data_IF_847597049397
#
_entry.id   IF_847597049397
#
_cell.length_a   1.000
_cell.length_b   1.000
_cell.length_c   1.000
_cell.angle_alpha   90.00
_cell.angle_beta   90.00
_cell.angle_gamma   90.00
#
_symmetry.space_group_name_H-M   'P 1'
#
loop_
_entity.id
_entity.type
_entity.pdbx_description
1 polymer ?
#
# COMPACT_ATOMS: atom_id res chain seq x y z
N UNK A 1 -1.35 10.15 7.71
CA UNK A 1 -2.91 9.95 7.77
C UNK A 1 -2.28 8.96 6.48
N UNK A 2 -4.09 8.00 5.73
CA UNK A 2 -3.87 7.10 4.98
C UNK A 2 -4.45 8.21 3.48
N UNK A 3 -4.33 7.87 2.45
CA UNK A 3 -5.15 8.00 1.07
C UNK A 3 -6.84 7.94 1.61
N UNK A 4 -7.66 8.57 1.32
CA UNK A 4 -8.51 8.51 1.07
C UNK A 4 -9.10 7.55 -0.01
N UNK A 5 -10.19 6.49 0.54
CA UNK A 5 -10.57 5.10 -0.04
C UNK A 5 -10.79 5.43 -1.81
N UNK A 6 -11.46 6.44 -1.49
CA UNK A 6 -12.15 6.77 -2.65
C UNK A 6 -11.02 7.35 -4.18
N UNK A 7 -9.94 7.93 -3.21
CA UNK A 7 -8.81 8.34 -4.04
C UNK A 7 -7.81 7.30 -4.68
N UNK A 8 -7.86 6.34 -4.01
CA UNK A 8 -7.23 4.84 -4.16
C UNK A 8 -7.96 4.08 -5.20
N UNK A 9 -9.35 3.93 -4.83
CA UNK A 9 -10.48 3.57 -6.37
C UNK A 9 -9.87 4.31 -7.48
N UNK A 10 -10.44 5.34 -7.49
CA UNK A 10 -9.84 6.39 -8.88
C UNK A 10 -8.60 6.05 -9.50
N UNK A 11 -7.76 5.74 -8.25
CA UNK A 11 -6.34 5.61 -9.24
C UNK A 11 -6.02 4.34 -9.60
N UNK A 12 -6.65 3.38 -9.34
CA UNK A 12 -7.04 1.76 -9.79
C UNK A 12 -7.56 1.44 -11.40
N UNK A 13 -8.88 2.34 -11.24
CA UNK A 13 -9.42 3.22 -12.49
C UNK A 13 -8.55 3.42 -13.56
N UNK A 14 -7.23 4.06 -13.12
CA UNK A 14 -6.68 5.42 -14.17
C UNK A 14 -6.11 4.36 -15.28
N UNK A 15 -6.22 5.06 -16.83
CA UNK A 15 -5.10 4.42 -17.58
C UNK A 15 -3.21 4.73 -17.74
N UNK A 16 -3.06 4.11 -18.24
CA UNK A 16 -1.50 4.52 -18.42
C UNK A 16 -0.87 5.87 -18.33
N UNK A 17 -2.00 6.83 -19.41
CA UNK A 17 -1.84 8.10 -19.43
C UNK A 17 -2.16 9.12 -18.68
N UNK A 18 -2.97 8.50 -17.77
CA UNK A 18 -3.39 9.33 -16.29
C UNK A 18 -2.56 8.58 -15.53
N UNK A 19 -2.27 7.79 -15.05
CA UNK A 19 -1.02 7.71 -14.23
C UNK A 19 0.39 8.28 -14.43
N UNK A 20 0.58 8.39 -15.68
CA UNK A 20 2.01 9.32 -16.07
C UNK A 20 1.51 10.38 -15.67
N UNK A 21 0.65 11.36 -16.07
CA UNK A 21 0.25 12.55 -15.11
C UNK A 21 -0.17 12.60 -14.04
N UNK A 22 -0.59 12.07 -13.29
CA UNK A 22 -0.39 11.91 -12.04
C UNK A 22 0.50 12.02 -11.45
N UNK A 23 1.54 11.04 -11.66
CA UNK A 23 3.11 10.73 -11.44
C UNK A 23 3.45 12.39 -11.28
N UNK A 24 3.99 12.74 -12.72
CA UNK A 24 4.44 14.41 -13.14
C UNK A 24 3.43 15.29 -12.04
N UNK A 25 2.40 15.09 -12.11
CA UNK A 25 1.52 15.77 -10.53
C UNK A 25 2.17 16.05 -9.65
N UNK A 26 2.36 14.90 -8.83
CA UNK A 26 2.71 14.37 -7.92
C UNK A 26 4.10 14.79 -7.35
N UNK A 27 5.17 14.61 -7.90
CA UNK A 27 6.62 14.73 -8.16
C UNK A 27 6.62 16.40 -8.32
N UNK A 28 6.42 17.23 -9.17
CA UNK A 28 5.80 18.40 -9.26
C UNK A 28 5.45 19.52 -7.66
N UNK A 29 4.15 18.91 -7.17
CA UNK A 29 4.08 19.00 -5.81
C UNK A 29 5.14 18.70 -5.09
N UNK A 30 5.59 17.66 -4.58
CA UNK A 30 6.81 17.25 -3.74
C UNK A 30 7.59 17.95 -3.48
N UNK A 31 8.34 18.49 -5.25
CA UNK A 31 9.29 19.35 -5.40
C UNK A 31 8.94 21.12 -4.76
N UNK A 32 7.85 21.24 -5.17
CA UNK A 32 7.43 22.47 -4.95
C UNK A 32 7.27 22.28 -3.16
N UNK A 33 7.51 21.48 -2.44
CA UNK A 33 7.18 21.99 -1.19
C UNK A 33 8.95 21.12 -0.38
N UNK A 34 9.56 21.65 -1.41
CA UNK A 34 11.42 21.19 -1.11
C UNK A 34 11.86 19.66 -0.79
N UNK A 35 10.44 18.45 -1.33
CA UNK A 35 10.79 17.68 -0.80
C UNK A 35 11.43 17.13 -2.11
N UNK A 36 12.59 16.55 -2.00
CA UNK A 36 13.50 15.97 -3.44
C UNK A 36 13.14 14.64 -3.47
N UNK A 37 12.68 14.23 -4.34
CA UNK A 37 12.52 12.88 -4.87
C UNK A 37 14.27 12.11 -5.50
N UNK A 38 14.25 11.52 -4.38
CA UNK A 38 16.08 11.42 -4.22
C UNK A 38 15.98 10.43 -5.82
N UNK A 39 17.05 10.25 -6.88
CA UNK A 39 17.40 9.36 -7.99
C UNK A 39 17.04 7.96 -7.59
N UNK A 40 16.72 7.73 -6.33
CA UNK A 40 16.02 6.07 -6.25
C UNK A 40 15.06 6.48 -5.23
N UNK A 41 13.90 6.13 -5.43
CA UNK A 41 12.91 5.78 -4.70
C UNK A 41 12.81 5.49 -3.54
N UNK A 42 12.06 5.37 -2.36
CA UNK A 42 12.50 4.71 -1.48
C UNK A 42 12.29 2.93 -1.90
N UNK A 43 13.19 1.91 -1.70
CA UNK A 43 12.83 0.60 -1.74
C UNK A 43 11.37 0.26 -1.20
N UNK A 44 10.37 0.39 -1.97
CA UNK A 44 9.21 -0.41 -1.16
C UNK A 44 9.02 -1.80 -1.08
N UNK A 45 8.80 -2.44 -0.42
CA UNK A 45 8.53 -4.13 -0.17
C UNK A 45 7.09 -3.74 0.09
N UNK A 46 6.38 -4.92 -0.87
CA UNK A 46 4.68 -4.87 -0.80
C UNK A 46 4.68 -6.18 0.01
N UNK A 47 3.48 -6.21 0.97
CA UNK A 47 3.47 -7.88 1.83
C UNK A 47 1.26 -7.45 1.90
N UNK A 48 1.00 -9.05 1.84
CA UNK A 48 -0.25 -9.39 1.83
C UNK A 48 -0.13 -9.41 3.31
N UNK A 49 -1.84 -9.35 4.51
CA UNK A 49 -1.58 -9.49 5.45
C UNK A 49 -3.57 -9.62 5.78
N UNK A 50 -3.31 -10.74 6.49
CA UNK A 50 -4.88 -11.29 7.07
C UNK A 50 -4.53 -10.71 8.80
N UNK A 51 -6.25 -10.13 8.76
CA UNK A 51 -6.65 -8.99 9.91
C UNK A 51 -7.33 -9.57 11.06
N UNK A 52 -6.94 -9.84 12.16
CA UNK A 52 -8.33 -10.40 12.94
C UNK A 52 -9.12 -9.17 13.25
N UNK A 53 -10.29 -8.58 13.09
CA UNK A 53 -11.43 -7.54 13.36
C UNK A 53 -11.22 -7.00 14.67
N UNK A 54 -11.03 -8.33 15.98
CA UNK A 54 -11.69 -8.14 17.29
C UNK A 54 -12.78 -7.94 17.82
N UNK A 55 -13.86 -8.35 16.83
CA UNK A 55 -15.39 -8.14 16.99
C UNK A 55 -15.78 -9.82 18.00
N UNK A 56 -16.12 -9.69 18.73
CA UNK A 56 -16.71 -10.77 19.61
C UNK A 56 -17.63 -11.28 18.62
N UNK A 57 -18.64 -11.38 17.85
CA UNK A 57 -19.04 -12.24 17.26
C UNK A 57 -18.76 -12.40 15.38
N UNK A 58 -17.70 -12.01 15.64
CA UNK A 58 -16.76 -12.18 14.05
C UNK A 58 -16.85 -13.70 13.02
N UNK A 59 -17.47 -14.36 12.60
CA UNK A 59 -17.66 -15.81 11.95
C UNK A 59 -16.10 -15.65 10.63
N UNK A 60 -16.28 -14.46 9.98
CA UNK A 60 -15.47 -14.48 8.49
C UNK A 60 -13.88 -13.92 8.85
N UNK A 61 -13.76 -14.29 10.40
CA UNK A 61 -12.22 -14.05 10.65
C UNK A 61 -11.24 -15.28 10.06
N UNK A 62 -10.21 -14.47 10.03
CA UNK A 62 -9.22 -13.58 9.56
C UNK A 62 -9.67 -13.18 8.43
N UNK A 63 -9.87 -11.83 8.38
CA UNK A 63 -9.83 -10.44 7.22
C UNK A 63 -8.83 -10.33 5.99
N UNK A 64 -9.09 -10.20 4.86
CA UNK A 64 -8.03 -10.18 3.63
C UNK A 64 -7.90 -11.08 2.87
N UNK A 65 -6.86 -11.28 1.91
CA UNK A 65 -5.54 -10.22 2.01
C UNK A 65 -5.68 -8.95 2.14
N UNK A 66 -4.98 -8.09 2.68
CA UNK A 66 -5.05 -6.98 2.21
C UNK A 66 -3.35 -6.40 2.51
N UNK A 67 -3.14 -5.34 1.22
CA UNK A 67 -1.80 -5.07 0.70
C UNK A 67 -1.68 -3.92 1.75
N UNK A 68 -0.25 -4.26 2.01
CA UNK A 68 0.55 -2.80 2.74
C UNK A 68 1.70 -2.47 1.72
N UNK A 69 2.21 -1.58 1.88
CA UNK A 69 4.02 -1.05 0.96
C UNK A 69 4.90 -0.86 2.24
N UNK A 70 5.88 -0.93 2.65
CA UNK A 70 6.88 -0.81 3.83
C UNK A 70 7.96 0.17 3.25
N UNK A 71 8.48 0.74 3.64
CA UNK A 71 9.59 1.33 3.09
C UNK A 71 10.66 2.17 4.70
N UNK A 72 11.64 2.51 4.28
CA UNK A 72 12.57 2.92 5.34
C UNK A 72 12.32 4.98 5.05
N UNK A 73 11.91 5.69 6.16
CA UNK A 73 11.91 7.27 5.56
C UNK A 73 12.72 7.76 6.51
N UNK A 74 14.12 8.57 6.45
CA UNK A 74 14.75 9.33 7.70
C UNK A 74 14.94 8.02 8.90
N UNK A 75 15.41 7.00 8.24
CA UNK A 75 15.55 6.08 9.45
C UNK A 75 14.45 5.53 10.00
N UNK A 76 13.29 5.46 9.64
CA UNK A 76 12.19 4.90 10.65
C UNK A 76 11.27 4.32 9.73
N UNK A 77 10.93 3.41 9.73
CA UNK A 77 10.01 2.29 9.37
C UNK A 77 8.86 2.55 9.40
N UNK A 78 8.40 3.37 7.24
CA UNK A 78 6.99 3.13 7.41
C UNK A 78 6.36 2.41 6.60
N UNK A 79 4.67 2.64 7.40
CA UNK A 79 3.73 1.57 6.31
C UNK A 79 2.73 2.16 5.47
N UNK A 80 1.83 1.81 4.55
CA UNK A 80 0.51 2.34 3.60
C UNK A 80 0.08 1.23 3.44
N UNK A 81 -1.48 1.30 4.03
CA UNK A 81 -2.47 0.81 3.37
C UNK A 81 -3.07 0.80 2.26
N UNK A 82 -3.04 -0.50 0.95
CA UNK A 82 -3.03 0.03 -0.28
C UNK A 82 -3.99 -0.64 -0.40
N UNK A 83 -5.21 -1.27 0.30
CA UNK A 83 -6.35 -1.66 0.19
C UNK A 83 -6.05 -3.32 -0.15
N UNK A 84 -7.50 -3.82 -0.22
CA UNK A 84 -7.71 -5.50 -1.13
C UNK A 84 -7.40 -5.16 -2.70
N UNK A 85 -6.33 -5.89 -3.63
CA UNK A 85 -5.75 -6.44 -4.52
C UNK A 85 -6.65 -7.46 -5.36
N UNK A 86 -7.03 -7.24 -6.18
CA UNK A 86 -7.14 -8.90 -7.15
C UNK A 86 -6.23 -9.60 -7.30
N UNK A 87 -6.24 -10.62 -8.11
CA UNK A 87 -4.68 -11.82 -8.02
C UNK A 87 -4.19 -10.95 -9.20
N UNK A 88 -4.89 -10.61 -10.33
CA UNK A 88 -4.48 -9.70 -11.68
C UNK A 88 -4.01 -8.18 -11.35
N UNK A 89 -4.16 -7.81 -10.62
CA UNK A 89 -3.84 -6.40 -9.94
C UNK A 89 -2.68 -6.18 -9.30
N UNK A 90 -2.02 -7.66 -8.67
CA UNK A 90 -0.83 -7.55 -8.19
C UNK A 90 0.42 -7.52 -8.59
N UNK A 91 1.47 -6.66 -9.28
CA UNK A 91 2.43 -6.94 -9.93
C UNK A 91 3.19 -7.77 -9.14
N UNK A 92 3.97 -8.73 -10.34
CA UNK A 92 5.15 -9.78 -9.63
C UNK A 92 6.42 -9.72 -8.60
N UNK A 93 6.06 -8.47 -8.54
CA UNK A 93 7.36 -7.35 -7.78
C UNK A 93 6.82 -7.51 -6.31
N UNK A 94 5.26 -7.88 -5.80
CA UNK A 94 4.86 -8.04 -4.53
C UNK A 94 4.89 -9.12 -4.27
N UNK A 95 5.49 -9.97 -2.74
CA UNK A 95 6.14 -10.89 -2.38
C UNK A 95 4.13 -11.45 -1.76
N UNK A 96 3.63 -12.37 -2.56
CA UNK A 96 2.83 -13.32 -1.88
C UNK A 96 3.99 -14.53 -0.72
N UNK A 97 3.92 -13.84 0.43
CA UNK A 97 5.01 -14.71 1.33
C UNK A 97 3.68 -15.85 1.76
N UNK A 98 3.76 -17.05 1.84
CA UNK A 98 2.67 -17.87 2.01
C UNK A 98 2.97 -18.85 3.42
N UNK A 99 2.18 -18.88 4.27
CA UNK A 99 2.18 -19.89 5.28
C UNK A 99 3.42 -19.62 6.35
N UNK A 100 3.32 -19.16 7.14
CA UNK A 100 3.87 -18.71 8.46
C UNK A 100 3.52 -17.23 9.41
N UNK A 101 2.64 -16.81 8.69
CA UNK A 101 2.68 -15.33 9.22
C UNK A 101 1.60 -15.44 10.56
N UNK A 102 2.07 -15.53 11.40
CA UNK A 102 1.55 -14.36 12.73
C UNK A 102 0.63 -13.25 12.40
N UNK A 103 -0.82 -13.96 12.34
CA UNK A 103 -1.67 -12.74 12.60
C UNK A 103 -1.05 -10.99 13.37
N UNK A 104 -1.47 -10.14 12.08
CA UNK A 104 -1.17 -8.91 12.49
C UNK A 104 -1.93 -8.63 13.52
N UNK A 105 -0.96 -9.10 15.02
CA UNK A 105 -1.83 -8.71 16.93
C UNK A 105 -2.57 -7.61 16.79
N UNK A 106 -3.64 -7.22 17.36
CA UNK A 106 -4.29 -6.42 17.76
C UNK A 106 -4.17 -6.74 19.00
N UNK A 107 -3.34 -5.75 20.01
CA UNK A 107 -3.09 -5.73 21.27
C UNK A 107 -3.46 -4.80 21.94
#
# INVERSE_FOLDING_TARGET
MALDPDIVEAVREMDEHELRRLLMLARARLESRGIELGVEAPRVRYREQLIRCGKQNCTRCPHGPYWYAYWNEDGRRRSCYLGRLEADEVPSTMERRGRGDRFAGNR
#
